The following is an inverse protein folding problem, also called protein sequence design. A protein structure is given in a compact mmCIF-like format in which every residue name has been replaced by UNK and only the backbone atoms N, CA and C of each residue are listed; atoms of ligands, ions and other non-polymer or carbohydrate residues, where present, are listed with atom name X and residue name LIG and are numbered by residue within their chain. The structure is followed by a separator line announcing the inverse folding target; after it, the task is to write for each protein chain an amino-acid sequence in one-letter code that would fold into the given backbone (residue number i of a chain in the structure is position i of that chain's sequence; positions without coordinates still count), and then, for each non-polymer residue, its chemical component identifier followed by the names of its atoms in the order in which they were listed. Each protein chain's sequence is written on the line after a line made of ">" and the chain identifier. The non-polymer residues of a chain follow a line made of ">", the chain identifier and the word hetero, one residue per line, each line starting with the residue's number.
data_IF_083347382186
#
_entry.id   IF_083347382186
#
_cell.length_a   1.000
_cell.length_b   1.000
_cell.length_c   1.000
_cell.angle_alpha   90.00
_cell.angle_beta   90.00
_cell.angle_gamma   90.00
#
_symmetry.space_group_name_H-M   'P 1'
#
loop_
_entity.id
_entity.type
_entity.pdbx_description
1 polymer ?
#
# COMPACT_ATOMS: atom_id res chain seq x y z
N UNK A 1 13.50 5.08 -15.83
CA UNK A 1 13.53 3.41 -16.06
C UNK A 1 12.88 2.62 -16.86
N UNK A 2 13.70 1.35 -17.05
CA UNK A 2 13.17 1.05 -18.71
C UNK A 2 12.52 -0.27 -17.71
N UNK A 3 11.37 -0.93 -18.67
CA UNK A 3 10.35 -2.10 -19.10
C UNK A 3 11.55 -3.04 -18.38
N UNK A 4 12.69 -3.90 -18.94
CA UNK A 4 13.78 -4.59 -18.38
C UNK A 4 14.04 -4.28 -17.10
N UNK A 5 14.04 -3.14 -16.37
CA UNK A 5 14.55 -2.75 -14.72
C UNK A 5 13.40 -3.29 -13.91
N UNK A 6 11.96 -3.01 -14.71
CA UNK A 6 10.87 -2.74 -13.54
C UNK A 6 10.56 -4.95 -13.81
N UNK A 7 10.94 -5.24 -14.88
CA UNK A 7 10.64 -6.77 -14.83
C UNK A 7 11.63 -7.88 -14.14
N UNK A 8 12.73 -7.23 -13.64
CA UNK A 8 13.36 -8.01 -12.53
C UNK A 8 12.69 -8.49 -11.42
N UNK A 9 11.91 -7.39 -11.15
CA UNK A 9 10.68 -7.20 -9.80
C UNK A 9 9.47 -7.63 -10.26
N UNK A 10 8.88 -7.48 -10.84
CA UNK A 10 7.73 -7.54 -11.30
C UNK A 10 7.17 -8.38 -12.61
N UNK A 11 6.77 -9.44 -12.14
CA UNK A 11 5.67 -10.40 -13.32
C UNK A 11 5.08 -9.63 -14.18
N UNK A 12 5.21 -9.17 -15.73
CA UNK A 12 5.26 -8.77 -16.46
C UNK A 12 4.48 -9.53 -17.23
N UNK A 13 4.43 -10.96 -17.47
CA UNK A 13 4.10 -11.67 -18.36
C UNK A 13 2.55 -11.94 -17.71
N UNK A 14 2.54 -11.96 -16.19
CA UNK A 14 1.28 -12.62 -15.40
C UNK A 14 0.57 -11.02 -15.32
N UNK A 15 0.91 -9.82 -15.17
CA UNK A 15 0.78 -8.68 -14.84
C UNK A 15 1.27 -7.36 -15.88
N UNK A 16 0.81 -7.47 -17.01
CA UNK A 16 1.53 -6.72 -18.67
C UNK A 16 0.91 -5.01 -18.41
N UNK A 17 1.54 -4.41 -17.58
CA UNK A 17 1.36 -3.11 -17.05
C UNK A 17 0.84 -2.15 -18.17
N UNK A 18 1.46 -2.31 -19.17
CA UNK A 18 1.46 -1.42 -20.66
C UNK A 18 0.62 -2.22 -21.37
N UNK A 19 -0.02 -3.19 -21.66
CA UNK A 19 -0.68 -3.74 -22.41
C UNK A 19 -2.94 -2.91 -22.03
N UNK A 20 -3.11 -2.24 -23.15
CA UNK A 20 -4.15 -1.28 -22.67
C UNK A 20 -5.44 -2.11 -22.37
N UNK A 21 -5.10 -3.52 -22.82
CA UNK A 21 -6.73 -4.13 -22.40
C UNK A 21 -6.65 -4.48 -21.01
N UNK A 22 -5.14 -4.45 -20.76
CA UNK A 22 -5.00 -5.70 -19.20
C UNK A 22 -5.61 -4.03 -18.48
N UNK A 23 -5.02 -2.71 -18.69
CA UNK A 23 -5.38 -1.94 -17.77
C UNK A 23 -6.76 -1.67 -18.01
N UNK A 24 -7.20 -0.84 -19.08
CA UNK A 24 -8.77 -1.12 -18.69
C UNK A 24 -9.16 -2.12 -18.46
N UNK A 25 -9.27 -3.23 -18.52
CA UNK A 25 -10.02 -4.46 -17.59
C UNK A 25 -9.40 -4.02 -16.19
N UNK A 26 -8.40 -3.77 -15.61
CA UNK A 26 -8.00 -3.29 -14.12
C UNK A 26 -8.79 -2.08 -13.43
N UNK A 27 -8.56 -1.02 -14.43
CA UNK A 27 -9.77 0.37 -14.34
C UNK A 27 -11.29 -0.23 -14.04
N UNK A 28 -11.55 -0.89 -14.81
CA UNK A 28 -13.47 -1.52 -14.74
C UNK A 28 -13.51 -2.54 -13.48
N UNK A 29 -12.57 -3.66 -13.61
CA UNK A 29 -12.58 -3.79 -12.24
C UNK A 29 -12.80 -3.49 -11.03
N UNK A 30 -11.61 -2.70 -10.60
CA UNK A 30 -11.75 -1.40 -9.13
C UNK A 30 -12.74 -0.45 -9.40
N UNK A 31 -13.78 -0.14 -10.68
CA UNK A 31 -14.50 0.54 -10.48
C UNK A 31 -15.89 -0.11 -10.13
N UNK A 32 -15.99 -1.61 -10.48
CA UNK A 32 -17.20 -2.35 -10.26
C UNK A 32 -16.88 -2.68 -8.72
N UNK A 33 -15.64 -3.36 -8.31
CA UNK A 33 -15.77 -4.01 -7.05
C UNK A 33 -15.34 -3.40 -6.05
N UNK A 34 -14.82 -2.16 -5.98
CA UNK A 34 -13.44 -1.10 -5.11
C UNK A 34 -12.51 -1.88 -4.76
N UNK A 35 -12.17 -2.60 -5.25
CA UNK A 35 -10.84 -3.45 -4.88
C UNK A 35 -10.27 -4.12 -6.47
N UNK A 36 -9.08 -4.49 -6.16
CA UNK A 36 -8.47 -4.82 -7.46
C UNK A 36 -6.98 -5.59 -6.78
N UNK A 37 -7.23 -7.19 -7.44
CA UNK A 37 -6.25 -7.80 -6.92
C UNK A 37 -5.59 -8.37 -7.96
N UNK A 38 -4.31 -8.05 -8.09
CA UNK A 38 -3.14 -8.59 -8.70
C UNK A 38 -2.34 -9.83 -8.73
N UNK A 39 -2.75 -11.03 -8.76
CA UNK A 39 -2.13 -12.07 -8.52
C UNK A 39 -0.72 -12.39 -9.30
N UNK A 40 0.30 -12.81 -7.73
CA UNK A 40 1.43 -12.92 -9.17
C UNK A 40 1.62 -12.13 -9.26
N UNK A 41 1.82 -10.92 -8.96
CA UNK A 41 2.79 -9.49 -9.42
C UNK A 41 3.85 -9.69 -9.24
N UNK A 42 4.41 -9.49 -8.00
CA UNK A 42 5.83 -9.57 -8.02
C UNK A 42 6.46 -10.86 -8.50
N UNK A 43 7.51 -10.93 -8.99
CA UNK A 43 8.32 -12.50 -9.08
C UNK A 43 8.44 -13.11 -7.67
N UNK A 44 8.65 -14.18 -7.49
CA UNK A 44 8.98 -15.12 -6.43
C UNK A 44 10.11 -14.62 -5.65
N UNK A 45 11.12 -14.58 -6.46
CA UNK A 45 12.59 -14.04 -5.72
C UNK A 45 12.05 -12.52 -5.14
N UNK A 46 12.06 -12.00 -5.53
CA UNK A 46 11.28 -10.66 -5.71
C UNK A 46 10.73 -10.70 -4.05
N UNK A 47 9.68 -11.40 -4.01
CA UNK A 47 8.80 -11.82 -2.12
C UNK A 47 10.19 -12.34 -1.73
N UNK A 48 10.79 -13.43 -1.78
CA UNK A 48 11.66 -14.03 -1.20
C UNK A 48 12.70 -12.86 -0.07
N UNK A 49 13.41 -12.28 -1.34
CA UNK A 49 14.45 -10.74 -1.18
C UNK A 49 13.48 -9.68 0.28
N UNK A 50 12.76 -9.25 -0.84
CA UNK A 50 11.42 -8.45 0.36
C UNK A 50 11.21 -8.93 1.95
N UNK A 51 10.37 -10.03 1.67
CA UNK A 51 10.37 -10.52 3.03
C UNK A 51 11.49 -10.73 3.84
N UNK A 52 13.19 -11.37 3.38
CA UNK A 52 14.00 -11.31 4.13
C UNK A 52 14.30 -9.44 4.76
N UNK A 53 14.30 -8.75 3.55
CA UNK A 53 15.11 -7.70 4.19
C UNK A 53 14.20 -7.18 5.19
N UNK A 54 12.59 -7.19 4.98
CA UNK A 54 11.79 -6.63 5.98
C UNK A 54 12.17 -7.53 7.67
N UNK A 55 12.35 -8.82 7.16
CA UNK A 55 12.31 -9.45 8.44
C UNK A 55 14.10 -8.85 9.53
N UNK A 56 15.09 -8.20 8.68
CA UNK A 56 16.09 -7.64 9.24
C UNK A 56 15.88 -6.59 9.62
N UNK A 57 15.10 -5.92 8.93
CA UNK A 57 15.01 -3.91 9.74
C UNK A 57 13.69 -4.04 10.99
N UNK A 58 12.84 -5.66 11.00
CA UNK A 58 11.55 -4.86 12.07
C UNK A 58 12.22 -4.57 13.35
N UNK A 59 13.46 -5.03 13.49
CA UNK A 59 13.98 -4.35 14.76
C UNK A 59 13.68 -2.82 15.24
N UNK A 60 14.22 -1.98 13.64
CA UNK A 60 13.54 -0.56 13.62
C UNK A 60 12.08 -0.16 13.94
N UNK A 61 11.13 -1.03 13.60
CA UNK A 61 9.38 -0.91 13.26
C UNK A 61 9.34 0.16 14.82
N UNK A 62 8.25 1.02 14.72
CA UNK A 62 7.66 1.63 15.84
C UNK A 62 6.41 1.17 15.76
N UNK A 63 5.96 0.36 16.91
CA UNK A 63 4.76 -0.17 17.37
C UNK A 63 3.76 0.81 18.14
N UNK A 64 2.94 0.77 17.35
CA UNK A 64 1.84 1.67 18.09
C UNK A 64 0.24 0.79 18.73
N UNK A 65 -0.10 1.55 19.17
CA UNK A 65 -1.56 0.81 19.80
C UNK A 65 -1.93 2.20 19.93
N UNK A 66 -4.00 2.43 19.56
CA UNK A 66 -4.51 3.60 19.45
C UNK A 66 -5.80 3.18 19.09
N UNK A 67 -6.84 3.47 19.82
CA UNK A 67 -8.28 3.85 19.36
C UNK A 67 -8.67 5.07 18.49
N UNK A 68 -9.68 4.70 17.45
CA UNK A 68 -10.13 5.78 17.04
C UNK A 68 -11.72 5.54 16.58
N UNK A 69 -11.99 6.60 15.66
CA UNK A 69 -13.25 5.97 15.26
C UNK A 69 -13.36 5.61 13.59
N UNK A 70 -14.19 5.25 12.94
CA UNK A 70 -14.52 5.12 11.27
C UNK A 70 -13.79 5.68 10.34
N UNK A 71 -13.67 7.11 10.88
CA UNK A 71 -13.36 8.50 9.62
C UNK A 71 -12.38 9.00 10.28
N UNK A 72 -11.28 7.85 11.04
CA UNK A 72 -9.86 8.69 11.77
C UNK A 72 -10.07 10.10 12.35
N UNK A 73 -11.38 10.69 12.72
CA UNK A 73 -11.76 11.96 13.47
C UNK A 73 -11.66 12.28 15.11
N UNK A 74 -11.09 13.34 15.46
CA UNK A 74 -11.97 13.25 16.41
C UNK A 74 -13.15 13.28 16.80
N UNK A 75 -13.98 12.64 17.93
CA UNK A 75 -15.54 12.22 18.72
C UNK A 75 -15.73 13.93 17.77
N UNK A 76 -17.03 13.92 18.07
CA UNK A 76 -17.87 14.78 17.85
C UNK A 76 -19.57 14.88 19.13
N UNK A 77 -18.90 16.16 19.72
CA UNK A 77 -19.67 16.15 21.06
C UNK A 77 -21.12 16.28 20.87
N UNK A 78 -21.49 16.57 19.79
CA UNK A 78 -23.04 16.83 19.58
C UNK A 78 -23.87 15.18 19.58
N UNK A 79 -22.93 13.95 19.33
CA UNK A 79 -23.32 12.51 19.48
C UNK A 79 -23.03 12.11 20.83
N UNK A 80 -23.98 10.80 21.18
CA UNK A 80 -23.39 10.05 22.50
C UNK A 80 -22.34 9.27 22.32
N UNK A 81 -21.53 8.85 23.25
CA UNK A 81 -20.32 7.73 22.92
C UNK A 81 -20.80 6.66 21.93
N UNK A 82 -21.91 6.07 22.20
CA UNK A 82 -22.06 4.74 21.37
C UNK A 82 -22.98 4.71 19.95
N UNK A 83 -22.77 6.15 19.64
CA UNK A 83 -22.80 6.50 18.44
C UNK A 83 -21.92 6.12 16.86
N UNK A 84 -22.69 5.22 16.17
CA UNK A 84 -21.33 4.67 15.49
C UNK A 84 -20.24 6.14 14.68
N UNK A 85 -20.65 6.98 15.06
CA UNK A 85 -19.85 8.23 14.68
C UNK A 85 -18.26 7.99 16.25
N UNK A 86 -18.49 8.31 17.08
CA UNK A 86 -18.24 7.96 17.98
C UNK A 86 -17.32 6.62 18.60
N UNK A 87 -18.04 5.74 18.30
CA UNK A 87 -17.46 4.34 18.82
C UNK A 87 -16.09 4.27 18.16
N UNK A 88 -15.19 3.51 19.26
CA UNK A 88 -13.55 3.46 19.22
C UNK A 88 -13.19 1.83 18.94
N UNK A 89 -12.71 1.98 17.59
CA UNK A 89 -12.24 0.62 17.35
C UNK A 89 -10.75 0.76 17.65
N UNK A 90 -10.43 -0.28 17.95
CA UNK A 90 -9.04 -0.82 17.99
C UNK A 90 -7.86 -1.03 17.29
N UNK A 91 -6.95 -0.50 17.03
CA UNK A 91 -5.57 -0.39 15.79
C UNK A 91 -4.41 -0.61 16.79
N UNK A 92 -3.64 -1.45 16.49
CA UNK A 92 -2.21 -2.02 16.54
C UNK A 92 -1.30 -2.23 15.13
N UNK A 93 -0.35 -1.09 14.89
CA UNK A 93 0.20 -0.57 14.00
C UNK A 93 1.65 -1.52 14.02
N UNK A 94 2.60 -1.99 13.37
CA UNK A 94 3.96 -1.61 13.47
C UNK A 94 4.15 -1.36 12.04
N UNK A 95 5.41 -0.36 11.95
CA UNK A 95 5.91 -0.43 10.73
C UNK A 95 7.26 0.38 10.58
N UNK A 96 8.22 -0.19 9.40
CA UNK A 96 9.13 0.49 9.44
C UNK A 96 8.82 2.10 7.96
N UNK A 97 8.90 2.86 7.96
CA UNK A 97 8.76 4.10 7.38
C UNK A 97 9.91 4.36 5.70
N UNK A 98 9.88 4.61 5.03
CA UNK A 98 10.40 4.97 4.09
C UNK A 98 11.99 5.59 4.13
N UNK A 99 12.28 5.75 4.68
CA UNK A 99 13.42 6.40 5.15
C UNK A 99 13.97 5.48 6.01
N UNK A 100 13.90 4.36 6.39
CA UNK A 100 14.07 3.21 6.75
C UNK A 100 14.48 1.96 6.03
N UNK A 101 13.87 2.45 4.80
CA UNK A 101 14.15 1.01 3.72
C UNK A 101 15.23 1.37 3.01
N UNK A 102 16.20 0.63 2.42
CA UNK A 102 17.72 0.67 2.01
C UNK A 102 17.20 1.08 0.48
N UNK A 103 18.02 1.77 0.16
CA UNK A 103 18.07 2.80 -1.28
C UNK A 103 18.49 1.81 -2.24
N UNK A 104 18.38 0.55 -2.10
CA UNK A 104 18.48 -0.43 -3.19
C UNK A 104 17.82 -1.65 -3.45
N UNK A 105 16.34 -1.43 -1.82
CA UNK A 105 15.06 -1.92 -1.82
C UNK A 105 14.35 -2.16 -3.48
N UNK A 106 13.79 -3.38 -3.83
CA UNK A 106 12.67 -3.20 -4.95
C UNK A 106 11.54 -2.72 -4.72
N UNK A 107 11.02 -1.98 -3.31
CA UNK A 107 9.84 -1.20 -3.44
C UNK A 107 10.35 0.01 -3.72
N UNK A 108 11.83 0.99 -3.66
CA UNK A 108 11.97 2.10 -3.85
C UNK A 108 12.17 1.64 -5.27
N UNK A 109 12.70 1.41 -5.74
CA UNK A 109 12.89 0.64 -7.18
C UNK A 109 11.04 0.95 -7.97
N UNK A 110 10.20 -0.42 -7.93
CA UNK A 110 9.19 0.03 -8.22
C UNK A 110 8.34 1.32 -8.06
N UNK A 111 8.22 1.52 -6.70
CA UNK A 111 7.46 3.12 -6.63
C UNK A 111 7.70 4.33 -7.71
N UNK A 112 9.34 4.39 -7.64
CA UNK A 112 9.78 5.56 -8.56
C UNK A 112 9.93 5.07 -10.15
N UNK A 113 9.50 3.86 -10.32
CA UNK A 113 9.03 3.30 -11.88
C UNK A 113 8.16 4.18 -12.72
N UNK A 114 8.36 4.93 -13.54
CA UNK A 114 7.22 5.51 -14.22
C UNK A 114 6.40 4.79 -15.16
N UNK A 115 6.46 3.10 -15.33
CA UNK A 115 6.05 2.57 -16.38
C UNK A 115 4.93 1.99 -14.76
N UNK A 116 4.73 1.76 -13.36
CA UNK A 116 4.58 1.07 -12.50
C UNK A 116 3.14 2.67 -12.01
N UNK A 117 4.17 3.93 -11.73
CA UNK A 117 3.05 5.16 -11.85
C UNK A 117 2.07 5.36 -13.22
N UNK A 118 2.26 5.05 -14.09
CA UNK A 118 1.67 5.70 -15.06
C UNK A 118 0.23 4.16 -15.18
N UNK A 119 0.53 2.81 -15.02
CA UNK A 119 -0.23 2.07 -14.50
C UNK A 119 -1.40 2.35 -13.35
N UNK A 120 -1.20 2.72 -12.84
CA UNK A 120 -1.49 2.92 -11.46
C UNK A 120 -2.68 4.23 -11.67
N UNK A 121 -1.74 5.22 -12.27
CA UNK A 121 -2.77 6.43 -12.68
C UNK A 121 -3.64 6.02 -13.57
N UNK A 122 -3.77 5.09 -14.46
CA UNK A 122 -4.76 5.18 -15.50
C UNK A 122 -5.62 4.16 -15.03
N UNK A 123 -5.40 3.03 -14.04
CA UNK A 123 -6.36 2.50 -13.38
C UNK A 123 -7.17 3.04 -12.40
N UNK A 124 -6.47 3.81 -11.51
CA UNK A 124 -7.24 5.05 -10.65
C UNK A 124 -8.33 5.92 -11.15
N UNK A 125 -7.87 6.57 -12.57
CA UNK A 125 -8.57 7.23 -13.06
C UNK A 125 -8.04 8.35 -13.17
N UNK A 126 -6.81 8.73 -13.10
CA UNK A 126 -5.49 9.84 -12.00
C UNK A 126 -4.63 9.92 -13.90
N UNK A 127 -4.86 11.38 -13.86
CA UNK A 127 -3.80 11.77 -15.30
C UNK A 127 -2.44 11.51 -14.89
N UNK A 128 -2.02 12.30 -13.58
CA UNK A 128 -0.60 11.66 -13.45
C UNK A 128 -0.61 11.49 -11.87
N UNK A 129 0.38 11.28 -11.50
CA UNK A 129 0.68 10.15 -9.92
C UNK A 129 2.37 11.20 -9.45
N UNK A 130 1.93 12.06 -8.57
CA UNK A 130 3.08 12.37 -7.76
C UNK A 130 3.45 11.78 -6.17
N UNK A 131 5.06 11.35 -6.13
CA UNK A 131 5.53 10.72 -5.03
C UNK A 131 5.24 11.80 -3.66
N UNK A 132 5.11 10.98 -2.45
CA UNK A 132 4.75 11.93 -1.42
C UNK A 132 5.83 12.77 -1.12
N UNK A 133 5.44 14.39 -0.88
CA UNK A 133 6.68 15.01 -0.29
C UNK A 133 6.91 14.90 1.15
N UNK A 134 6.80 13.96 2.11
CA UNK A 134 6.71 13.33 2.91
C UNK A 134 8.08 12.61 2.89
N UNK A 135 8.87 12.56 3.30
CA UNK A 135 10.10 11.36 3.11
C UNK A 135 9.85 10.21 4.05
N UNK A 136 8.64 10.06 4.83
CA UNK A 136 8.51 9.30 5.77
C UNK A 136 7.43 8.24 5.17
N UNK A 137 5.70 8.61 4.09
CA UNK A 137 5.32 8.61 4.33
C UNK A 137 4.51 7.75 2.56
N UNK A 138 5.92 7.93 1.99
CA UNK A 138 5.55 6.98 0.48
C UNK A 138 5.99 5.78 0.30
N UNK A 139 5.98 5.02 1.23
CA UNK A 139 5.94 3.59 1.51
C UNK A 139 6.33 3.09 3.15
N UNK A 140 5.73 2.35 3.26
CA UNK A 140 5.31 1.51 4.95
C UNK A 140 5.65 -0.01 4.84
N UNK A 141 6.22 -0.58 5.71
CA UNK A 141 6.22 -2.14 5.44
C UNK A 141 5.70 -2.14 7.06
N UNK A 142 4.79 -2.73 6.85
CA UNK A 142 3.70 -3.10 8.18
C UNK A 142 4.26 -4.51 8.39
N UNK A 143 4.15 -4.67 9.88
CA UNK A 143 4.16 -5.87 10.65
C UNK A 143 3.03 -6.39 10.77
N UNK A 144 2.15 -7.16 11.17
CA UNK A 144 1.16 -7.68 11.47
C UNK A 144 1.11 -9.21 12.69
N UNK A 145 1.34 -9.01 13.78
CA UNK A 145 1.93 -10.41 14.73
C UNK A 145 0.12 -11.00 14.94
N UNK A 146 0.13 -12.02 15.51
CA UNK A 146 -0.82 -12.94 16.34
C UNK A 146 -1.39 -11.49 17.41
N UNK A 147 -2.89 -11.36 17.14
CA UNK A 147 -3.08 -10.28 18.17
C UNK A 147 -3.47 -8.90 17.52
N UNK A 148 -2.43 -8.76 16.49
CA UNK A 148 -2.36 -7.55 16.00
C UNK A 148 -3.31 -7.16 15.19
N UNK A 149 -4.18 -5.93 14.93
CA UNK A 149 -5.39 -5.87 14.09
C UNK A 149 -5.26 -4.42 13.56
N UNK A 150 -5.74 -3.68 12.35
CA UNK A 150 -5.63 -2.73 11.82
C UNK A 150 -7.24 -2.66 11.59
N UNK A 151 -7.84 -1.62 12.70
CA UNK A 151 -9.26 -2.17 13.14
C UNK A 151 -9.83 -1.24 11.99
N UNK A 152 -11.29 -1.43 11.13
CA UNK A 152 -12.10 -0.78 10.56
C UNK A 152 -12.10 0.89 10.09
N UNK A 153 -12.09 1.03 8.72
CA UNK A 153 -12.30 2.85 9.15
C UNK A 153 -12.19 3.12 7.18
N UNK A 154 -12.60 4.14 7.36
CA UNK A 154 -12.33 4.66 5.85
C UNK A 154 -10.98 5.00 5.93
N UNK A 155 -10.32 5.30 4.98
CA UNK A 155 -9.03 5.98 4.70
C UNK A 155 -9.10 7.10 4.44
N UNK A 156 -8.05 8.29 4.91
CA UNK A 156 -8.00 9.50 4.14
C UNK A 156 -7.57 9.64 2.26
N UNK A 157 -6.43 8.41 1.96
CA UNK A 157 -6.27 8.27 0.89
C UNK A 157 -7.69 8.10 0.00
N UNK A 158 -7.32 9.19 -1.43
CA UNK A 158 -7.74 8.20 -2.43
C UNK A 158 -7.87 7.20 -2.80
N UNK A 159 -7.04 6.68 -2.92
CA UNK A 159 -6.17 5.03 -3.08
C UNK A 159 -5.34 4.32 -1.98
N UNK A 160 -5.01 3.27 -2.23
CA UNK A 160 -4.03 2.74 -1.31
C UNK A 160 -3.53 1.49 -2.12
N UNK A 161 -1.96 1.08 -2.53
CA UNK A 161 -1.17 -0.10 -3.06
C UNK A 161 -0.82 -0.95 -1.96
N UNK A 162 -1.20 -2.39 -1.92
CA UNK A 162 -0.56 -3.15 -0.77
C UNK A 162 -0.16 -4.16 -1.51
N UNK A 163 1.49 -4.15 -1.30
CA UNK A 163 2.30 -5.97 -1.71
C UNK A 163 1.80 -6.45 -0.30
N UNK A 164 1.53 -7.46 -0.56
CA UNK A 164 1.31 -8.91 0.62
C UNK A 164 3.06 -9.34 0.04
N UNK A 165 3.48 -9.60 1.48
CA UNK A 165 4.54 -10.00 1.02
C UNK A 165 4.54 -11.23 2.56
#
# INVERSE_FOLDING_TARGET
>A
MSTADLERFVNLEACPLQNVKFVQKCNETLNIEGALTLKNFLNEETVEQLVKEAKENQHKAFYSNSTHNIYLTPQDENFPEDHIFNTQITSSKGCITTDQIPDSSALKTIYKSDIFKKFIAEIVGEKILYEYEDPLSSINVHYAKEGQELGWHFDNSSFAVTLLL
#
